data_IF_987157178331
#
_entry.id   IF_987157178331
#
_cell.length_a   1.000
_cell.length_b   1.000
_cell.length_c   1.000
_cell.angle_alpha   90.00
_cell.angle_beta   90.00
_cell.angle_gamma   90.00
#
_symmetry.space_group_name_H-M   'P 1'
#
loop_
_entity.id
_entity.type
_entity.pdbx_description
1 polymer ?
#
# COMPACT_ATOMS: atom_id res chain seq x y z
N UNK A 1 -32.53 11.35 28.50
CA UNK A 1 -32.53 10.02 28.72
C UNK A 1 -31.20 9.77 27.46
N UNK A 2 -30.39 9.08 28.77
CA UNK A 2 -28.77 9.00 28.32
C UNK A 2 -29.01 7.51 27.69
N UNK A 3 -29.29 7.50 26.84
CA UNK A 3 -28.33 6.35 25.94
C UNK A 3 -26.75 6.16 25.87
N UNK A 4 -26.14 5.62 26.97
CA UNK A 4 -24.59 5.55 27.01
C UNK A 4 -24.75 4.32 26.52
N UNK A 5 -24.46 4.32 24.29
CA UNK A 5 -24.19 3.49 23.84
C UNK A 5 -22.85 3.16 24.13
N UNK A 6 -22.64 1.90 24.55
CA UNK A 6 -21.77 1.35 24.67
C UNK A 6 -21.22 1.01 23.13
N UNK A 7 -20.35 1.93 23.00
CA UNK A 7 -19.62 2.53 21.40
C UNK A 7 -18.68 1.42 21.78
N UNK A 8 -18.72 0.20 20.74
CA UNK A 8 -17.39 -1.08 21.05
C UNK A 8 -16.36 0.14 20.73
N UNK A 9 -15.31 0.31 22.41
CA UNK A 9 -14.03 0.86 21.74
C UNK A 9 -12.81 -0.12 21.56
N UNK A 10 -12.97 -0.74 20.39
CA UNK A 10 -11.72 -1.64 20.25
C UNK A 10 -12.05 -2.30 19.10
N UNK A 11 -10.83 -3.33 18.51
CA UNK A 11 -10.20 -3.37 17.17
C UNK A 11 -11.66 -4.04 16.00
N UNK A 12 -12.65 -4.44 16.42
CA UNK A 12 -14.20 -4.71 16.01
C UNK A 12 -14.90 -3.49 15.42
N UNK A 13 -14.84 -2.56 15.97
CA UNK A 13 -15.56 -0.88 15.24
C UNK A 13 -14.59 -0.83 14.31
N UNK A 14 -13.35 -1.35 14.25
CA UNK A 14 -12.58 -0.56 12.91
C UNK A 14 -12.95 -1.66 11.70
N UNK A 15 -13.78 -2.61 11.88
CA UNK A 15 -14.64 -3.34 10.41
C UNK A 15 -15.62 -2.59 10.64
N UNK A 16 -16.19 -1.78 10.58
CA UNK A 16 -17.59 -1.28 10.91
C UNK A 16 -17.51 -0.54 9.26
N UNK A 17 -17.98 -1.04 8.17
CA UNK A 17 -17.98 -0.09 7.10
C UNK A 17 -18.81 0.87 7.29
N UNK A 18 -19.59 1.44 8.40
CA UNK A 18 -20.67 1.77 7.87
C UNK A 18 -20.38 2.96 8.80
N UNK A 19 -19.94 3.51 9.83
CA UNK A 19 -19.83 4.85 9.92
C UNK A 19 -18.29 5.62 9.68
N UNK A 20 -17.99 6.91 9.72
CA UNK A 20 -16.96 7.57 9.56
C UNK A 20 -16.05 7.30 10.47
N UNK A 21 -14.56 7.89 10.19
CA UNK A 21 -13.87 7.09 10.98
C UNK A 21 -12.52 8.42 11.46
N UNK A 22 -13.32 8.92 12.92
CA UNK A 22 -12.52 10.06 13.34
C UNK A 22 -10.75 9.61 13.17
N UNK A 23 -10.23 10.53 13.38
CA UNK A 23 -8.79 10.92 13.07
C UNK A 23 -7.88 10.51 14.25
N UNK A 24 -8.43 10.65 15.49
CA UNK A 24 -8.06 10.05 16.52
C UNK A 24 -7.57 8.16 16.16
N UNK A 25 -9.03 7.85 15.89
CA UNK A 25 -9.30 6.46 16.12
C UNK A 25 -8.17 5.92 14.90
N UNK A 26 -8.25 6.95 13.71
CA UNK A 26 -7.23 6.18 12.61
C UNK A 26 -5.98 6.01 13.07
N UNK A 27 -5.71 7.34 13.86
CA UNK A 27 -4.30 7.18 14.05
C UNK A 27 -3.65 6.49 15.57
N UNK A 28 -4.61 5.81 16.26
CA UNK A 28 -4.63 5.11 16.97
C UNK A 28 -4.14 3.41 16.66
N UNK A 29 -5.37 3.08 15.63
CA UNK A 29 -5.58 2.10 14.57
C UNK A 29 -4.17 1.92 13.69
N UNK A 30 -3.31 2.47 13.23
CA UNK A 30 -2.46 2.82 12.14
C UNK A 30 -0.96 1.82 12.30
N UNK A 31 -0.74 2.17 13.60
CA UNK A 31 0.60 1.01 13.74
C UNK A 31 0.17 -0.01 13.43
N UNK A 32 -0.97 -0.60 14.82
CA UNK A 32 -1.51 -1.74 14.06
C UNK A 32 -1.44 -2.42 13.32
N UNK A 33 -2.59 -1.73 12.37
CA UNK A 33 -2.53 -2.07 10.59
C UNK A 33 -1.79 -2.35 9.80
N UNK A 34 -0.59 -2.08 10.44
CA UNK A 34 0.77 -1.29 9.38
C UNK A 34 1.61 -3.03 9.65
N UNK A 35 1.46 -3.45 10.73
CA UNK A 35 2.64 -4.95 11.80
C UNK A 35 2.30 -5.96 10.72
N UNK A 36 1.04 -6.37 10.41
CA UNK A 36 1.26 -7.66 9.62
C UNK A 36 1.99 -7.25 8.30
N UNK A 37 1.87 -6.45 7.27
CA UNK A 37 2.11 -6.25 5.52
C UNK A 37 3.73 -6.32 6.54
N UNK A 38 4.22 -5.39 7.18
CA UNK A 38 5.74 -4.78 7.26
C UNK A 38 6.53 -6.80 7.91
N UNK A 39 5.50 -7.12 8.78
CA UNK A 39 6.50 -8.62 9.79
C UNK A 39 6.55 -9.44 8.31
N UNK A 40 5.40 -9.65 7.46
CA UNK A 40 5.31 -10.25 6.52
C UNK A 40 6.66 -10.32 5.14
N UNK A 41 6.30 -8.59 4.94
CA UNK A 41 7.13 -8.61 4.16
C UNK A 41 9.00 -8.63 4.49
N UNK A 42 9.39 -8.77 6.21
CA UNK A 42 10.44 -8.72 6.56
C UNK A 42 10.70 -10.47 6.39
N UNK A 43 10.06 -11.21 6.48
CA UNK A 43 10.08 -12.63 6.30
C UNK A 43 10.70 -13.55 4.99
N UNK A 44 9.50 -12.07 4.23
CA UNK A 44 9.81 -13.03 2.67
C UNK A 44 11.37 -12.78 1.98
N UNK A 45 11.94 -13.72 1.69
CA UNK A 45 13.06 -13.75 0.69
C UNK A 45 12.59 -13.38 -0.79
N UNK A 46 12.66 -12.10 -1.05
CA UNK A 46 12.66 -10.94 -2.28
C UNK A 46 13.84 -11.41 -3.25
N UNK A 47 14.33 -11.90 -2.99
CA UNK A 47 15.82 -12.14 -4.06
C UNK A 47 15.22 -13.64 -4.52
N UNK A 48 14.09 -14.38 -4.51
CA UNK A 48 14.00 -15.66 -5.00
C UNK A 48 13.15 -14.82 -6.79
N UNK A 49 13.64 -15.82 -7.73
CA UNK A 49 12.99 -15.24 -8.82
C UNK A 49 12.16 -16.59 -9.87
N UNK A 50 11.21 -16.96 -8.70
CA UNK A 50 10.45 -17.88 -8.55
C UNK A 50 8.87 -17.14 -9.15
N UNK A 51 8.02 -16.98 -10.60
CA UNK A 51 7.34 -15.64 -10.47
C UNK A 51 6.03 -15.93 -9.81
N UNK A 52 5.56 -17.21 -10.16
CA UNK A 52 4.45 -17.82 -9.32
C UNK A 52 4.53 -17.81 -7.83
N UNK A 53 5.73 -17.71 -6.99
CA UNK A 53 6.13 -17.64 -5.52
C UNK A 53 5.93 -16.26 -5.45
N UNK A 54 6.69 -15.34 -6.50
CA UNK A 54 6.81 -14.17 -6.65
C UNK A 54 5.01 -12.98 -6.67
N UNK A 55 4.46 -13.54 -7.38
CA UNK A 55 2.68 -13.55 -7.43
C UNK A 55 1.92 -13.92 -6.07
N UNK A 56 2.32 -14.66 -5.45
CA UNK A 56 1.74 -15.23 -4.34
C UNK A 56 2.82 -14.62 -3.10
N UNK A 57 3.55 -13.98 -3.17
CA UNK A 57 4.05 -13.24 -2.26
C UNK A 57 3.63 -11.75 -1.87
N UNK A 58 2.91 -11.20 -3.32
CA UNK A 58 2.63 -10.15 -3.59
C UNK A 58 1.16 -10.05 -2.95
N UNK A 59 0.25 -11.04 -3.64
CA UNK A 59 -1.00 -11.57 -3.41
C UNK A 59 -1.02 -11.25 -1.20
N UNK A 60 -0.41 -12.03 -0.81
CA UNK A 60 -0.41 -11.72 0.49
C UNK A 60 0.26 -10.89 1.41
N UNK A 61 1.28 -10.29 0.78
CA UNK A 61 1.38 -8.88 1.35
C UNK A 61 0.08 -7.75 0.96
N UNK A 62 -0.17 -7.98 -0.55
CA UNK A 62 -1.99 -7.14 -0.29
C UNK A 62 -2.90 -7.52 0.58
N UNK A 63 -3.02 -8.64 1.04
CA UNK A 63 -4.15 -9.21 1.56
C UNK A 63 -3.79 -8.51 3.14
N UNK A 64 -2.34 -8.93 3.98
CA UNK A 64 -1.92 -8.33 5.05
C UNK A 64 -1.99 -6.87 5.16
N UNK A 65 -1.86 -6.14 3.85
CA UNK A 65 -2.41 -4.73 4.13
C UNK A 65 -3.75 -4.46 4.00
N UNK A 66 -4.22 -4.79 3.18
CA UNK A 66 -5.73 -4.52 3.24
C UNK A 66 -6.46 -3.30 4.04
N UNK A 67 -6.65 -3.84 5.79
CA UNK A 67 -7.04 -3.48 6.67
C UNK A 67 -6.49 -1.55 6.61
N UNK A 68 -5.20 -1.70 6.52
CA UNK A 68 -4.71 -0.49 6.54
C UNK A 68 -4.89 -0.07 5.48
N UNK A 69 -5.05 -0.36 4.40
CA UNK A 69 -5.47 0.03 2.89
C UNK A 69 -6.76 0.75 2.80
N UNK A 70 -7.57 0.12 3.43
CA UNK A 70 -9.22 0.66 3.80
C UNK A 70 -9.09 1.45 4.84
N UNK A 71 -8.53 1.41 5.78
CA UNK A 71 -8.68 2.29 7.09
C UNK A 71 -8.51 3.73 6.10
N UNK A 72 -7.02 4.03 5.56
CA UNK A 72 -6.50 4.94 5.25
C UNK A 72 -7.46 5.58 3.59
N UNK A 73 -7.77 5.08 3.12
CA UNK A 73 -8.85 5.01 1.70
C UNK A 73 -10.06 5.96 2.48
N UNK A 74 -10.65 5.39 3.29
CA UNK A 74 -11.96 5.92 4.23
C UNK A 74 -11.37 7.25 4.92
N UNK A 75 -10.22 7.19 5.75
CA UNK A 75 -10.04 8.20 5.95
C UNK A 75 -9.18 9.67 5.22
N UNK A 76 -9.14 9.27 4.02
CA UNK A 76 -9.09 10.25 2.84
C UNK A 76 -10.08 10.77 2.06
N UNK A 77 -11.28 9.78 2.00
CA UNK A 77 -12.97 10.12 1.91
C UNK A 77 -13.73 11.17 3.01
N UNK A 78 -12.87 10.96 4.22
CA UNK A 78 -13.34 11.77 5.30
C UNK A 78 -13.35 12.91 5.13
N UNK A 79 -11.85 13.21 4.95
CA UNK A 79 -11.42 14.28 4.75
C UNK A 79 -11.64 15.19 3.58
N UNK A 80 -12.36 14.68 2.41
CA UNK A 80 -12.72 15.06 0.76
C UNK A 80 -12.01 14.81 -0.21
N UNK A 81 -10.63 13.61 0.06
CA UNK A 81 -9.58 13.55 -0.95
C UNK A 81 -9.93 11.70 -1.36
N UNK A 82 -9.70 11.96 -2.78
CA UNK A 82 -9.82 10.30 -3.70
C UNK A 82 -9.62 9.30 -2.39
N UNK A 83 -9.79 8.47 -1.69
CA UNK A 83 -9.53 6.98 -1.20
C UNK A 83 -8.80 5.77 -2.09
N UNK A 84 -8.57 6.17 -3.70
CA UNK A 84 -7.62 5.54 -4.39
C UNK A 84 -6.11 5.38 -3.99
N UNK A 85 -6.06 7.29 -3.53
CA UNK A 85 -4.79 7.68 -3.19
C UNK A 85 -4.39 7.30 -1.89
N UNK A 86 -4.91 6.30 -1.33
CA UNK A 86 -4.18 4.89 -0.30
C UNK A 86 -3.57 4.27 -0.81
N UNK A 87 -3.66 3.73 -2.22
CA UNK A 87 -2.83 2.82 -3.27
C UNK A 87 -1.52 3.59 -4.01
N UNK A 88 -0.86 4.54 -3.75
CA UNK A 88 -0.84 5.19 -4.48
C UNK A 88 0.81 5.63 -4.04
N UNK A 89 1.13 5.38 -2.84
CA UNK A 89 2.24 4.65 -2.19
C UNK A 89 2.91 3.43 -2.84
N UNK A 90 2.16 2.27 -3.19
CA UNK A 90 2.92 1.46 -3.58
C UNK A 90 2.70 0.83 -5.03
N UNK A 91 2.16 1.47 -5.80
CA UNK A 91 1.69 1.47 -7.33
C UNK A 91 3.71 1.90 -8.13
N UNK A 92 4.74 2.78 -7.59
CA UNK A 92 5.75 2.22 -8.23
C UNK A 92 6.40 1.16 -7.76
N UNK A 93 6.75 0.33 -6.52
CA UNK A 93 7.03 -1.09 -6.29
C UNK A 93 6.52 -2.16 -7.26
N UNK A 94 5.16 -2.18 -7.57
CA UNK A 94 4.48 -3.18 -8.10
C UNK A 94 4.90 -2.52 -9.57
N UNK A 95 5.02 -1.48 -10.50
CA UNK A 95 5.79 -1.20 -11.74
C UNK A 95 6.99 -1.80 -11.89
N UNK A 96 7.64 -1.73 -10.72
CA UNK A 96 8.70 -1.60 -11.17
C UNK A 96 9.24 -3.34 -10.24
N UNK A 97 9.07 -3.92 -9.78
CA UNK A 97 9.06 -5.16 -9.82
C UNK A 97 8.20 -6.18 -11.01
N UNK A 98 7.35 -5.74 -11.72
CA UNK A 98 6.99 -6.07 -12.72
C UNK A 98 7.51 -5.78 -13.72
N UNK A 99 8.32 -4.50 -13.74
CA UNK A 99 9.69 -4.37 -14.65
C UNK A 99 10.64 -5.13 -14.76
N UNK A 100 11.02 -5.54 -13.46
CA UNK A 100 11.98 -6.86 -13.00
C UNK A 100 11.92 -7.92 -13.75
N UNK A 101 10.19 -8.54 -13.38
CA UNK A 101 10.17 -9.74 -13.82
C UNK A 101 10.44 -9.99 -15.43
N UNK A 102 9.65 -9.04 -16.17
CA UNK A 102 9.61 -8.92 -17.92
C UNK A 102 11.37 -9.09 -17.77
N UNK A 103 12.63 -8.51 -17.51
CA UNK A 103 13.56 -8.51 -17.49
C UNK A 103 14.66 -9.65 -17.09
N UNK A 104 14.04 -10.34 -15.86
CA UNK A 104 14.95 -11.52 -15.19
C UNK A 104 14.09 -12.38 -16.25
N UNK A 105 13.20 -12.93 -16.35
CA UNK A 105 12.29 -14.23 -17.52
C UNK A 105 12.80 -13.79 -19.04
N UNK A 106 13.09 -12.90 -19.58
CA UNK A 106 13.62 -12.61 -21.08
C UNK A 106 15.23 -13.12 -20.92
N UNK A 107 15.98 -12.64 -19.70
CA UNK A 107 17.10 -13.09 -19.95
C UNK A 107 17.60 -14.41 -19.62
N UNK A 108 16.39 -14.94 -18.56
CA UNK A 108 16.77 -16.51 -18.34
C UNK A 108 16.73 -17.20 -19.61
N UNK A 109 15.28 -16.96 -20.30
CA UNK A 109 14.77 -17.85 -21.64
C UNK A 109 15.96 -17.99 -22.83
N UNK A 110 16.26 -16.98 -22.98
CA UNK A 110 17.62 -16.76 -23.77
C UNK A 110 18.76 -17.14 -23.77
N UNK A 111 18.90 -17.35 -22.12
CA UNK A 111 19.90 -17.81 -21.97
C UNK A 111 20.01 -19.23 -22.15
N UNK A 112 18.57 -19.89 -21.81
CA UNK A 112 18.60 -21.64 -22.03
C UNK A 112 18.71 -22.10 -23.40
N UNK A 113 18.45 -20.85 -24.48
CA UNK A 113 18.56 -21.64 -26.03
C UNK A 113 20.14 -21.11 -26.27
N UNK A 114 21.04 -20.97 -26.04
CA UNK A 114 22.35 -20.76 -25.96
C UNK A 114 23.03 -19.56 -26.41
N UNK A 115 21.64 -18.03 -26.16
CA UNK A 115 22.06 -17.22 -25.97
C UNK A 115 22.82 -16.20 -25.19
N UNK A 116 23.92 -17.04 -24.45
CA UNK A 116 24.69 -16.33 -23.26
C UNK A 116 24.80 -15.08 -23.18
N UNK A 117 25.77 -14.80 -24.61
CA UNK A 117 26.66 -13.02 -24.70
C UNK A 117 24.91 -12.13 -24.78
N UNK A 118 24.38 -12.60 -25.25
CA UNK A 118 22.88 -11.67 -25.32
C UNK A 118 22.21 -11.57 -24.12
N UNK A 119 22.12 -12.64 -23.29
CA UNK A 119 21.76 -13.13 -22.05
C UNK A 119 22.16 -11.83 -20.87
N UNK A 120 23.46 -11.71 -21.18
CA UNK A 120 24.59 -10.96 -20.40
C UNK A 120 24.21 -9.31 -20.80
N UNK A 121 24.25 -9.34 -22.19
CA UNK A 121 23.60 -7.51 -22.85
C UNK A 121 22.59 -6.95 -21.87
N UNK A 122 21.24 -7.84 -22.26
CA UNK A 122 20.15 -7.70 -21.86
C UNK A 122 20.02 -7.53 -20.29
N UNK A 123 20.82 -8.06 -19.63
CA UNK A 123 21.38 -7.96 -17.75
C UNK A 123 21.69 -6.46 -17.41
N UNK A 124 22.50 -6.35 -18.73
CA UNK A 124 23.70 -4.74 -18.36
C UNK A 124 22.63 -3.74 -18.73
N UNK A 125 22.19 -3.64 -19.58
CA UNK A 125 21.01 -2.95 -19.98
C UNK A 125 20.07 -2.77 -18.83
N UNK A 126 19.39 -4.14 -18.35
CA UNK A 126 18.34 -4.03 -17.27
C UNK A 126 18.88 -3.46 -15.76
N UNK A 127 19.91 -3.41 -16.18
CA UNK A 127 20.60 -3.05 -14.57
C UNK A 127 20.67 -1.49 -14.78
N UNK A 128 21.85 -1.11 -15.76
CA UNK A 128 21.36 0.43 -16.26
C UNK A 128 20.03 0.92 -16.11
N UNK A 129 19.02 0.37 -16.35
CA UNK A 129 17.66 1.43 -16.45
C UNK A 129 17.11 0.97 -15.09
N UNK A 130 17.13 -0.33 -14.52
CA UNK A 130 16.39 -0.57 -13.70
C UNK A 130 16.54 0.19 -12.39
N UNK A 131 18.37 0.24 -11.74
CA UNK A 131 18.66 0.27 -10.66
C UNK A 131 18.91 2.26 -10.58
N UNK A 132 18.35 2.39 -11.68
CA UNK A 132 18.09 4.36 -11.36
C UNK A 132 16.66 4.38 -10.77
N UNK A 133 16.40 3.88 -11.81
CA UNK A 133 14.18 3.31 -12.04
C UNK A 133 14.13 3.43 -10.77
N UNK A 134 15.11 2.46 -9.89
CA UNK A 134 14.63 2.27 -8.16
C UNK A 134 14.84 3.04 -7.27
N UNK A 135 16.18 3.97 -7.66
CA UNK A 135 15.96 4.65 -6.44
C UNK A 135 15.14 6.09 -6.65
N UNK A 136 14.71 6.69 -8.12
CA UNK A 136 13.48 7.53 -8.32
C UNK A 136 12.15 6.66 -8.30
N UNK A 137 11.92 5.54 -8.07
CA UNK A 137 10.56 5.52 -7.68
C UNK A 137 10.28 5.24 -5.82
N UNK A 138 11.59 4.83 -5.28
CA UNK A 138 11.66 5.41 -3.99
C UNK A 138 11.26 6.72 -3.33
N UNK A 139 12.05 7.29 -4.19
CA UNK A 139 11.58 9.40 -3.68
C UNK A 139 10.44 9.60 -3.94
N UNK A 140 9.53 8.95 -5.55
CA UNK A 140 8.54 9.02 -5.61
C UNK A 140 7.82 8.54 -4.55
N UNK A 141 7.55 7.04 -3.93
CA UNK A 141 6.33 6.64 -2.97
C UNK A 141 6.91 7.70 -1.80
N UNK A 142 8.07 7.74 -1.49
CA UNK A 142 8.13 8.62 0.25
C UNK A 142 7.64 10.02 -0.38
N UNK A 143 7.76 10.46 -1.13
CA UNK A 143 6.93 11.80 -1.34
C UNK A 143 5.32 11.32 -1.48
N UNK A 144 5.19 10.47 -1.91
CA UNK A 144 3.23 10.01 -2.27
C UNK A 144 3.06 9.65 -0.92
N UNK A 145 3.87 8.64 -0.02
CA UNK A 145 3.45 8.51 1.40
C UNK A 145 3.22 9.32 2.29
N UNK A 146 4.37 10.74 2.30
CA UNK A 146 4.53 11.68 3.12
C UNK A 146 2.91 12.83 2.37
N UNK A 147 2.61 12.48 1.42
CA UNK A 147 1.44 13.66 1.02
C UNK A 147 0.17 12.68 1.66
N UNK A 148 0.22 11.47 1.55
CA UNK A 148 -0.88 10.91 1.87
C UNK A 148 -1.02 10.82 3.03
N UNK A 149 -0.19 11.00 3.84
CA UNK A 149 -0.34 10.66 5.26
C UNK A 149 -0.69 12.22 5.70
N UNK A 150 -0.19 13.29 5.34
CA UNK A 150 -0.63 14.67 5.53
C UNK A 150 -2.09 14.70 5.24
N UNK A 151 -2.45 14.30 4.17
CA UNK A 151 -3.81 14.34 4.17
C UNK A 151 -4.92 13.82 5.16
N UNK A 152 -4.54 13.13 5.46
CA UNK A 152 -5.09 12.03 6.78
C UNK A 152 -4.78 13.18 8.03
N UNK A 153 -4.14 13.70 7.86
CA UNK A 153 -4.22 14.68 9.00
C UNK A 153 -5.11 15.84 9.09
N UNK A 154 -5.46 16.40 8.04
CA UNK A 154 -6.95 17.14 7.84
C UNK A 154 -8.21 16.76 8.44
N UNK A 155 -8.73 18.20 8.93
CA UNK A 155 -9.75 17.66 9.98
C UNK A 155 -10.70 16.67 8.58
N UNK A 156 -11.56 16.21 8.86
CA UNK A 156 -13.19 16.14 8.27
C UNK A 156 -13.93 16.89 7.71
N UNK A 157 -14.38 16.60 6.97
CA UNK A 157 -15.26 17.32 6.11
C UNK A 157 -16.65 17.64 6.37
N UNK A 158 -17.48 18.43 7.11
CA UNK A 158 -18.38 18.84 8.18
C UNK A 158 -19.78 18.56 7.24
N UNK A 159 -19.37 18.28 5.82
CA UNK A 159 -21.15 17.98 5.10
C UNK A 159 -20.84 16.02 5.15
N UNK A 160 -21.95 16.05 4.96
CA UNK A 160 -22.20 14.10 4.64
C UNK A 160 -21.55 13.83 3.92
N UNK A 161 -20.76 12.31 4.59
CA UNK A 161 -20.72 11.73 2.49
C UNK A 161 -21.02 10.65 2.52
N UNK A 162 -20.52 9.48 1.59
CA UNK A 162 -21.27 8.19 1.43
C UNK A 162 -21.47 7.21 3.09
N UNK A 163 -20.12 7.56 4.04
CA UNK A 163 -20.45 7.08 5.01
C UNK A 163 -21.14 8.05 6.21
N UNK A 164 -21.81 8.82 6.02
CA UNK A 164 -22.97 9.55 6.50
C UNK A 164 -22.16 11.01 7.81
N UNK A 165 -22.74 11.23 7.92
CA UNK A 165 -22.32 12.38 9.21
C UNK A 165 -21.59 11.88 10.39
N UNK A 166 -20.65 12.84 10.24
CA UNK A 166 -19.45 12.77 11.60
C UNK A 166 -19.83 13.27 12.52
N UNK A 167 -20.48 12.54 13.70
CA UNK A 167 -20.84 13.01 15.20
C UNK A 167 -19.46 12.82 16.03
N UNK A 168 -18.43 13.01 15.58
CA UNK A 168 -17.20 12.75 16.52
C UNK A 168 -16.02 13.54 16.04
N UNK A 169 -16.22 14.35 15.19
CA UNK A 169 -15.39 15.22 15.28
C UNK A 169 -16.35 16.42 14.93
N UNK A 170 -16.02 17.45 16.10
CA UNK A 170 -16.55 18.55 15.92
C UNK A 170 -15.40 19.72 15.49
N UNK A 171 -15.57 20.30 14.72
CA UNK A 171 -14.73 21.34 13.89
C UNK A 171 -13.92 22.61 15.10
#
# INVERSE_FOLDING_TARGET
MEGANNIPSGILAMFRFKERMARKAYWQFLPIALLPPVLYASQVDWLEVHPWHGMAKLAVLFVTALPFLLATSRRLNDAGFDGAQAFYPFAPFVILWLGYQVFLWAGFAIGLVGGGLIALLLWFVAALILIPLHLIMLFVTLMTTATVLGQTLVASEPSTNAHGPNLREVL
#
